data_IF_635056833653
#
_entry.id   IF_635056833653
#
_cell.length_a   1.000
_cell.length_b   1.000
_cell.length_c   1.000
_cell.angle_alpha   90.00
_cell.angle_beta   90.00
_cell.angle_gamma   90.00
#
_symmetry.space_group_name_H-M   'P 1'
#
loop_
_entity.id
_entity.type
_entity.pdbx_description
1 polymer ?
#
# COMPACT_ATOMS: atom_id res chain seq x y z
N UNK A 1 -2.82 0.91 9.04
CA UNK A 1 -1.76 2.68 8.25
C UNK A 1 -0.56 2.34 7.39
N UNK A 2 -0.35 3.33 6.69
CA UNK A 2 0.50 3.18 6.34
C UNK A 2 2.00 3.35 7.32
N UNK A 3 3.43 3.20 7.02
CA UNK A 3 4.27 3.42 7.47
C UNK A 3 5.17 3.83 6.92
N UNK A 4 5.43 3.24 5.82
CA UNK A 4 6.55 3.54 4.55
C UNK A 4 5.71 3.72 3.44
N UNK A 5 6.21 4.35 2.57
CA UNK A 5 6.19 4.05 1.22
C UNK A 5 7.50 4.84 0.11
N UNK A 6 8.20 3.78 -0.35
CA UNK A 6 8.90 4.07 -1.52
C UNK A 6 8.68 4.04 -2.64
N UNK A 7 8.70 5.33 -3.54
CA UNK A 7 8.51 5.09 -4.67
C UNK A 7 9.96 4.57 -5.82
N UNK A 8 9.47 3.84 -6.39
CA UNK A 8 10.70 2.78 -7.18
C UNK A 8 10.98 2.77 -8.46
N UNK A 9 9.79 3.73 -9.10
CA UNK A 9 10.09 4.01 -10.41
C UNK A 9 8.63 4.18 -11.30
N UNK A 10 8.37 4.67 -12.40
CA UNK A 10 6.98 4.75 -12.99
C UNK A 10 7.46 4.25 -14.06
N UNK A 11 6.12 3.87 -14.59
CA UNK A 11 5.94 2.91 -16.23
C UNK A 11 4.98 4.24 -16.91
N UNK A 12 5.56 3.98 -18.17
CA UNK A 12 4.67 5.08 -19.26
C UNK A 12 3.42 5.04 -19.39
N UNK A 13 2.45 3.98 -18.65
CA UNK A 13 1.32 3.66 -18.59
C UNK A 13 1.07 4.76 -17.41
N UNK A 14 1.34 5.81 -16.66
CA UNK A 14 1.15 6.33 -15.73
C UNK A 14 0.59 5.81 -14.38
N UNK A 15 1.69 4.70 -14.35
CA UNK A 15 1.67 3.85 -13.24
C UNK A 15 2.74 4.23 -12.24
N UNK A 16 2.99 3.59 -11.02
CA UNK A 16 4.11 4.08 -10.23
C UNK A 16 4.21 2.46 -9.27
N UNK A 17 5.38 2.26 -9.68
CA UNK A 17 5.66 0.91 -8.65
C UNK A 17 6.41 1.42 -7.11
N UNK A 18 5.55 1.10 -6.49
CA UNK A 18 5.86 1.09 -4.71
C UNK A 18 6.50 0.08 -4.53
N UNK A 19 7.09 0.40 -3.28
CA UNK A 19 7.37 -0.78 -2.24
C UNK A 19 6.84 0.13 -1.01
N UNK A 20 6.15 -0.41 -0.08
CA UNK A 20 5.30 -0.23 1.21
C UNK A 20 5.62 -0.88 2.21
N UNK A 21 5.46 -0.42 3.39
CA UNK A 21 5.14 -1.28 4.83
C UNK A 21 3.77 -1.00 5.39
N UNK A 22 3.32 -1.92 5.69
CA UNK A 22 1.45 -1.35 7.00
C UNK A 22 1.50 -2.35 7.81
N UNK A 23 1.00 -0.85 8.65
CA UNK A 23 0.90 -1.75 10.02
C UNK A 23 -0.74 -1.72 10.63
N UNK A 24 -0.97 -2.89 11.13
CA UNK A 24 -2.70 -2.77 11.18
C UNK A 24 -2.59 -3.46 13.03
N UNK A 25 -3.42 -3.16 13.79
CA UNK A 25 -4.01 -3.58 15.07
C UNK A 25 -4.69 -4.74 14.64
N UNK A 26 -4.68 -6.28 15.19
CA UNK A 26 -5.93 -7.40 15.05
C UNK A 26 -5.36 -7.62 16.14
N UNK A 27 -6.69 -8.20 17.06
CA UNK A 27 -6.70 -8.89 18.28
C UNK A 27 -5.61 -8.15 19.05
N UNK A 28 -5.11 -7.09 18.94
CA UNK A 28 -4.58 -6.43 20.06
C UNK A 28 -3.07 -6.78 19.65
N UNK A 29 -2.89 -7.47 18.68
CA UNK A 29 -1.52 -7.39 17.56
C UNK A 29 -1.22 -6.56 16.84
N UNK A 30 0.24 -5.38 16.61
CA UNK A 30 0.03 -5.23 15.81
C UNK A 30 0.86 -6.02 14.77
N UNK A 31 0.55 -6.05 13.63
CA UNK A 31 1.06 -7.14 12.46
C UNK A 31 1.63 -5.82 11.41
N UNK A 32 2.64 -6.40 11.19
CA UNK A 32 3.07 -5.43 9.95
C UNK A 32 3.69 -6.39 8.47
N UNK A 33 3.53 -5.74 7.41
CA UNK A 33 3.72 -6.27 6.02
C UNK A 33 4.62 -5.55 5.65
N UNK A 34 5.38 -6.17 4.57
CA UNK A 34 6.38 -5.09 3.54
C UNK A 34 5.74 -5.88 2.19
N UNK A 35 5.54 -5.01 1.10
CA UNK A 35 5.20 -5.50 0.07
C UNK A 35 5.44 -4.35 -1.12
N UNK A 36 6.08 -5.04 -2.22
CA UNK A 36 5.75 -3.84 -3.70
C UNK A 36 4.70 -4.05 -4.49
N UNK A 37 4.45 -3.16 -4.97
CA UNK A 37 2.29 -2.78 -5.82
C UNK A 37 3.05 -2.11 -6.68
N UNK A 38 2.01 -2.19 -7.64
CA UNK A 38 2.16 -1.23 -9.35
C UNK A 38 0.38 -0.51 -8.65
N UNK A 39 0.42 0.78 -8.53
CA UNK A 39 -0.18 1.69 -8.32
C UNK A 39 -0.56 2.80 -9.34
N UNK A 40 -1.65 3.36 -9.95
CA UNK A 40 -1.92 4.40 -10.68
C UNK A 40 -1.43 5.57 -9.81
N UNK A 41 -0.54 6.72 -10.86
CA UNK A 41 0.12 7.38 -10.21
C UNK A 41 -1.23 8.18 -9.24
N UNK A 42 -2.30 8.92 -10.22
CA UNK A 42 -3.57 9.36 -9.12
C UNK A 42 -3.72 8.82 -7.84
N UNK A 43 -3.21 7.83 -7.53
CA UNK A 43 -3.25 7.50 -6.22
C UNK A 43 -2.00 7.35 -5.12
N UNK A 44 -1.06 8.06 -5.77
CA UNK A 44 0.12 7.41 -5.24
C UNK A 44 -0.04 9.05 -4.17
N UNK A 45 -0.88 9.99 -4.31
CA UNK A 45 -1.07 11.02 -2.88
C UNK A 45 -1.87 10.34 -2.09
N UNK A 46 -2.61 9.24 -1.75
CA UNK A 46 -3.28 8.80 -1.19
C UNK A 46 -2.64 7.36 0.08
N UNK A 47 -0.98 6.85 -1.16
CA UNK A 47 -0.45 6.56 -0.12
C UNK A 47 0.88 6.84 0.35
N UNK A 48 0.68 7.66 1.92
CA UNK A 48 1.78 8.34 1.84
C UNK A 48 1.61 8.58 3.71
N UNK A 49 2.82 8.85 4.04
CA UNK A 49 2.93 8.18 5.72
C UNK A 49 1.53 8.55 6.77
N UNK A 50 0.74 7.82 7.39
CA UNK A 50 -0.46 8.39 7.69
C UNK A 50 -1.45 8.61 7.06
N UNK A 51 -1.51 7.97 6.00
CA UNK A 51 -2.76 8.20 5.12
C UNK A 51 -3.50 6.73 6.04
N UNK A 52 -4.77 6.71 5.73
CA UNK A 52 -5.51 5.45 5.64
C UNK A 52 -6.37 4.58 4.41
N UNK A 53 -5.77 3.72 4.35
CA UNK A 53 -6.28 2.92 2.92
C UNK A 53 -6.86 1.26 3.47
N UNK A 54 -8.02 1.51 2.22
CA UNK A 54 -8.48 0.19 2.15
C UNK A 54 -7.49 -0.96 1.44
N UNK A 55 -7.29 -1.82 2.49
CA UNK A 55 -6.71 -2.90 1.58
C UNK A 55 -7.42 -4.57 2.14
N UNK A 56 -7.26 -5.06 0.87
CA UNK A 56 -7.79 -6.34 0.75
C UNK A 56 -6.99 -7.33 0.91
N UNK A 57 -6.95 -8.03 1.66
CA UNK A 57 -6.36 -9.27 2.41
C UNK A 57 -6.79 -10.03 1.00
N UNK A 58 -6.01 -10.88 0.44
CA UNK A 58 -5.82 -12.38 -0.54
C UNK A 58 -5.45 -13.21 0.57
N UNK A 59 -4.06 -12.98 0.97
CA UNK A 59 -3.74 -14.41 1.71
C UNK A 59 -2.39 -13.66 2.33
N UNK A 60 -1.79 -14.43 3.62
CA UNK A 60 -0.32 -14.28 4.17
C UNK A 60 0.90 -13.45 3.47
N UNK A 61 0.50 -13.68 2.34
CA UNK A 61 1.90 -13.50 1.41
C UNK A 61 1.47 -11.92 0.12
N UNK A 62 -0.02 -12.14 -0.11
CA UNK A 62 -1.14 -11.11 -0.90
C UNK A 62 -1.38 -10.62 -0.38
N UNK A 63 -1.70 -8.86 -0.92
CA UNK A 63 -2.30 -7.93 -0.13
C UNK A 63 -2.45 -7.08 -1.43
N UNK A 64 -3.78 -6.41 -1.33
CA UNK A 64 -4.45 -5.86 -2.47
C UNK A 64 -4.77 -4.05 -2.08
N UNK A 65 -4.37 -3.00 -2.30
CA UNK A 65 -5.05 -2.07 -2.34
C UNK A 65 -6.03 -2.02 -3.23
N UNK A 66 -7.28 -1.48 -2.19
CA UNK A 66 -8.30 -0.49 -2.85
C UNK A 66 -8.79 0.52 -2.73
N UNK A 67 -8.73 1.68 -3.87
CA UNK A 67 -8.53 2.73 -3.69
C UNK A 67 -10.17 3.24 -4.03
N UNK A 68 -10.99 3.29 -3.12
CA UNK A 68 -12.26 3.73 -3.45
C UNK A 68 -12.64 5.04 -4.51
N UNK A 69 -13.41 4.95 -5.46
CA UNK A 69 -13.20 5.02 -7.07
C UNK A 69 -14.44 6.60 -6.67
#
# INVERSE_FOLDING_TARGET
>A
MVEDVRYLGSNDGGSANIKYRLSWTEDGVTKEVEGRGTVSAFYSSRLQKGCEIDIKYLDDKNIRFVFDK
#
